data_IF_059404442877
#
_entry.id   IF_059404442877
#
_cell.length_a   1.000
_cell.length_b   1.000
_cell.length_c   1.000
_cell.angle_alpha   90.00
_cell.angle_beta   90.00
_cell.angle_gamma   90.00
#
_symmetry.space_group_name_H-M   'P 1'
#
loop_
_entity.id
_entity.type
_entity.pdbx_description
1 polymer ?
#
# COMPACT_ATOMS: atom_id res chain seq x y z
N UNK A 1 10.12 -3.37 -10.51
CA UNK A 1 10.24 -2.17 -11.37
C UNK A 1 9.71 -1.72 -12.07
N UNK A 2 8.83 -0.42 -12.41
CA UNK A 2 8.21 -0.52 -13.69
C UNK A 2 8.18 0.71 -14.54
N UNK A 3 8.42 1.25 -15.82
CA UNK A 3 8.65 2.43 -16.17
C UNK A 3 7.45 2.60 -16.80
N UNK A 4 7.12 4.16 -16.57
CA UNK A 4 6.13 5.02 -16.93
C UNK A 4 6.35 5.62 -18.01
N UNK A 5 5.22 6.04 -18.84
CA UNK A 5 5.28 7.37 -19.95
C UNK A 5 3.46 7.88 -20.28
N UNK A 6 3.72 8.77 -20.05
CA UNK A 6 2.43 9.62 -20.66
C UNK A 6 2.60 10.94 -21.30
N UNK A 7 2.07 11.36 -22.32
CA UNK A 7 1.92 12.79 -22.96
C UNK A 7 0.72 12.60 -23.22
N UNK A 8 0.25 14.30 -22.06
CA UNK A 8 -1.00 14.89 -22.25
C UNK A 8 -0.80 15.64 -22.91
N UNK A 9 -1.73 15.94 -24.29
CA UNK A 9 -1.56 17.04 -25.40
C UNK A 9 -2.99 17.10 -25.54
N UNK A 10 -3.65 18.17 -24.83
CA UNK A 10 -5.33 18.52 -24.96
C UNK A 10 -5.29 20.04 -26.00
N UNK A 11 -6.11 20.20 -27.22
CA UNK A 11 -6.26 21.53 -27.64
C UNK A 11 -7.97 21.46 -27.89
N UNK A 12 -8.70 22.55 -26.84
CA UNK A 12 -9.96 22.44 -26.92
C UNK A 12 -10.12 24.04 -26.80
N UNK A 13 -10.33 24.60 -28.32
CA UNK A 13 -10.62 26.50 -28.77
C UNK A 13 -9.71 27.37 -28.09
N UNK A 14 -9.45 27.20 -26.90
CA UNK A 14 -8.69 28.35 -26.55
C UNK A 14 -7.27 27.50 -25.76
N UNK A 15 -6.71 27.77 -24.83
CA UNK A 15 -5.15 27.63 -24.44
C UNK A 15 -5.43 26.22 -24.26
N UNK A 16 -3.94 25.76 -24.97
CA UNK A 16 -3.65 24.11 -24.70
C UNK A 16 -3.35 23.69 -24.11
N UNK A 17 -3.28 22.60 -23.48
CA UNK A 17 -2.77 21.60 -22.71
C UNK A 17 -1.63 20.77 -23.17
N UNK A 18 -0.02 21.26 -22.92
CA UNK A 18 0.89 20.41 -23.01
C UNK A 18 1.62 19.42 -21.41
N UNK A 19 1.98 18.47 -21.68
CA UNK A 19 3.02 18.00 -20.58
C UNK A 19 3.34 16.11 -20.85
N UNK A 20 4.36 16.10 -20.68
CA UNK A 20 4.99 14.31 -21.31
C UNK A 20 5.91 14.16 -19.86
N UNK A 21 5.83 13.30 -19.40
CA UNK A 21 6.57 12.79 -18.35
C UNK A 21 6.97 11.14 -18.22
N UNK A 22 8.21 11.35 -18.38
CA UNK A 22 8.87 9.81 -17.90
C UNK A 22 9.15 9.22 -16.94
N UNK A 23 8.71 8.35 -16.22
CA UNK A 23 9.22 8.11 -14.83
C UNK A 23 9.56 6.82 -14.66
N UNK A 24 9.91 6.14 -13.87
CA UNK A 24 10.42 4.58 -13.10
C UNK A 24 10.37 4.80 -11.82
N UNK A 25 9.54 3.58 -11.75
CA UNK A 25 8.85 3.27 -9.76
C UNK A 25 9.51 1.54 -9.88
N UNK A 26 10.11 2.02 -8.42
CA UNK A 26 10.66 1.04 -8.14
C UNK A 26 11.09 1.24 -6.37
N UNK A 27 11.01 -0.07 -5.70
CA UNK A 27 10.63 -0.18 -4.06
C UNK A 27 11.87 0.77 -3.39
N UNK A 28 11.18 1.14 -2.11
CA UNK A 28 11.92 2.21 -1.61
C UNK A 28 13.14 1.01 -0.64
N UNK A 29 14.64 1.63 -0.67
CA UNK A 29 15.52 1.26 -0.02
C UNK A 29 15.21 1.51 1.30
N UNK A 30 15.04 0.40 2.57
CA UNK A 30 15.49 0.60 3.46
C UNK A 30 16.17 1.78 4.55
N UNK A 31 15.08 2.81 5.10
CA UNK A 31 16.18 3.92 5.78
C UNK A 31 16.26 5.21 4.43
N UNK A 32 15.18 4.87 3.66
CA UNK A 32 14.98 6.68 2.69
C UNK A 32 13.65 6.63 2.68
N UNK A 33 13.65 8.21 3.48
CA UNK A 33 12.47 8.90 3.51
C UNK A 33 12.07 9.58 2.59
N UNK A 34 12.87 9.78 1.74
CA UNK A 34 12.05 10.68 0.38
C UNK A 34 12.10 9.60 -0.52
N UNK A 35 10.59 9.79 -1.30
CA UNK A 35 10.03 8.96 -2.02
C UNK A 35 10.09 9.38 -3.27
N UNK A 36 10.63 10.67 -3.94
CA UNK A 36 10.01 11.63 -5.05
C UNK A 36 11.85 12.20 -5.33
N UNK A 37 12.26 11.62 -6.56
CA UNK A 37 13.40 12.12 -7.56
C UNK A 37 13.26 12.65 -8.47
N UNK A 38 13.69 14.08 -8.59
CA UNK A 38 13.89 14.63 -9.51
C UNK A 38 15.63 13.80 -10.39
N UNK A 39 15.39 13.26 -11.13
CA UNK A 39 16.73 12.64 -12.22
C UNK A 39 16.89 13.45 -13.57
N UNK A 40 15.87 14.50 -13.47
CA UNK A 40 15.55 15.43 -15.09
C UNK A 40 17.08 15.94 -15.44
N UNK A 41 17.52 16.02 -16.37
CA UNK A 41 18.73 16.15 -17.19
C UNK A 41 18.77 17.11 -17.93
N UNK A 42 19.24 18.38 -17.91
CA UNK A 42 18.78 19.58 -18.74
C UNK A 42 17.97 20.46 -18.47
N UNK A 43 17.09 20.73 -19.54
CA UNK A 43 15.94 21.11 -19.57
C UNK A 43 14.56 20.46 -20.32
N UNK A 44 14.15 19.49 -20.26
CA UNK A 44 13.33 18.96 -20.62
C UNK A 44 12.17 19.32 -19.95
N UNK A 45 12.19 19.67 -18.63
CA UNK A 45 11.07 19.86 -17.85
C UNK A 45 11.38 21.00 -17.48
N UNK A 46 10.89 22.62 -17.27
CA UNK A 46 11.09 23.38 -16.29
C UNK A 46 10.81 22.96 -14.34
N UNK A 47 11.58 23.37 -13.82
CA UNK A 47 11.36 22.79 -12.56
C UNK A 47 10.80 23.50 -11.63
N UNK A 48 10.00 24.80 -12.05
CA UNK A 48 8.87 25.37 -11.48
C UNK A 48 7.26 24.07 -11.64
N UNK A 49 7.57 23.29 -12.54
CA UNK A 49 6.07 22.18 -12.88
C UNK A 49 6.86 20.80 -12.05
N UNK A 50 7.92 20.73 -11.26
CA UNK A 50 8.44 19.63 -10.08
C UNK A 50 7.13 19.60 -9.08
N UNK A 51 6.63 20.54 -8.33
CA UNK A 51 5.75 20.91 -7.55
C UNK A 51 4.21 19.88 -7.83
N UNK A 52 3.62 19.77 -8.99
CA UNK A 52 2.75 19.81 -10.06
C UNK A 52 2.64 18.40 -10.45
N UNK A 53 3.72 17.84 -10.50
CA UNK A 53 4.31 16.24 -11.02
C UNK A 53 4.55 15.62 -9.54
N UNK A 54 5.00 16.53 -8.82
CA UNK A 54 4.81 15.62 -7.59
C UNK A 54 3.48 15.69 -6.64
N UNK A 55 2.27 16.42 -7.12
CA UNK A 55 0.92 16.22 -6.55
C UNK A 55 0.31 15.50 -7.05
N UNK A 56 0.96 15.47 -8.62
CA UNK A 56 -0.07 14.49 -9.58
C UNK A 56 0.27 12.60 -9.08
N UNK A 57 1.84 12.84 -8.66
CA UNK A 57 2.29 11.82 -8.44
C UNK A 57 1.46 10.78 -7.01
N UNK A 58 1.94 11.61 -5.83
CA UNK A 58 0.66 11.57 -4.65
C UNK A 58 -0.90 11.04 -5.08
N UNK A 59 -1.66 12.01 -6.13
CA UNK A 59 -3.14 11.43 -6.23
C UNK A 59 -3.25 9.97 -7.19
N UNK A 60 -1.80 9.81 -7.84
CA UNK A 60 -1.85 8.30 -8.60
C UNK A 60 -1.85 7.03 -7.16
N UNK A 61 -0.68 7.83 -6.19
CA UNK A 61 -0.57 6.71 -5.15
C UNK A 61 -2.03 6.52 -4.10
N UNK A 62 -2.62 7.16 -4.05
CA UNK A 62 -3.66 6.96 -3.44
C UNK A 62 -4.92 6.08 -4.06
N UNK A 63 -4.78 6.11 -5.14
CA UNK A 63 -5.42 4.77 -6.07
C UNK A 63 -4.91 3.79 -6.67
N UNK A 64 -4.45 3.35 -5.91
CA UNK A 64 -3.35 2.32 -6.55
C UNK A 64 -3.76 1.03 -7.13
N UNK A 65 -3.21 0.22 -8.49
CA UNK A 65 -3.36 -0.04 -9.42
C UNK A 65 -4.50 -1.67 -9.31
N UNK A 66 -4.02 -2.17 -8.25
CA UNK A 66 -4.33 -3.31 -8.26
C UNK A 66 -5.87 -3.77 -7.62
N UNK A 67 -5.84 -2.95 -6.22
CA UNK A 67 -7.77 -2.85 -5.46
C UNK A 67 -7.99 -1.41 -5.12
N UNK A 68 -7.31 -0.44 -5.87
CA UNK A 68 -7.97 0.59 -5.47
C UNK A 68 -7.13 1.25 -4.11
N UNK A 69 -6.06 0.67 -3.09
CA UNK A 69 -5.46 0.73 -1.90
C UNK A 69 -4.38 1.71 -2.35
N UNK A 70 -4.33 2.79 -1.26
CA UNK A 70 -2.90 3.84 -1.30
C UNK A 70 -1.79 2.49 -1.68
N UNK A 71 -0.65 3.18 -2.37
CA UNK A 71 0.40 2.61 -2.81
C UNK A 71 1.33 3.17 -1.74
N UNK A 72 2.01 2.31 -1.15
CA UNK A 72 3.24 2.78 -0.17
C UNK A 72 4.47 2.00 -0.36
N UNK A 73 5.68 2.40 0.14
CA UNK A 73 7.02 1.62 0.24
C UNK A 73 7.70 2.14 -1.65
N UNK A 74 7.41 2.94 -2.09
CA UNK A 74 7.98 3.06 -3.54
C UNK A 74 8.46 4.66 -3.47
N UNK A 75 9.56 4.59 -4.46
CA UNK A 75 10.60 5.64 -5.08
C UNK A 75 9.71 5.52 -6.51
N UNK A 76 9.42 6.90 -6.78
CA UNK A 76 9.11 7.12 -8.32
C UNK A 76 10.57 8.34 -8.91
N UNK A 77 11.11 7.82 -9.26
CA UNK A 77 12.39 8.55 -10.34
C UNK A 77 11.27 9.07 -11.50
N UNK A 78 11.34 10.62 -11.31
CA UNK A 78 11.08 11.40 -12.96
C UNK A 78 12.35 11.58 -13.21
N UNK A 79 12.55 11.06 -14.72
CA UNK A 79 13.96 10.97 -15.26
C UNK A 79 13.99 11.86 -16.61
N UNK A 80 12.91 12.16 -17.49
CA UNK A 80 12.75 12.50 -18.90
C UNK A 80 11.04 13.42 -18.95
N UNK A 81 11.12 13.57 -19.56
CA UNK A 81 9.73 14.68 -20.29
C UNK A 81 10.31 15.67 -21.41
N UNK A 82 9.06 16.42 -21.33
CA UNK A 82 9.15 17.57 -22.60
C UNK A 82 7.96 18.47 -22.12
N UNK A 83 7.97 19.64 -22.51
CA UNK A 83 7.21 21.05 -22.05
C UNK A 83 7.10 21.98 -23.49
N UNK A 84 6.34 22.63 -23.93
CA UNK A 84 5.78 23.29 -24.63
C UNK A 84 5.80 24.48 -24.14
N UNK A 85 6.42 26.12 -24.72
CA UNK A 85 6.58 27.15 -23.92
C UNK A 85 5.19 27.84 -23.97
N UNK A 86 3.78 27.80 -24.79
CA UNK A 86 2.28 28.30 -24.54
C UNK A 86 1.97 27.39 -24.03
N UNK A 87 1.93 26.07 -23.93
CA UNK A 87 0.54 25.38 -23.56
C UNK A 87 1.00 24.54 -22.34
N UNK A 88 2.65 23.90 -21.82
CA UNK A 88 2.66 23.86 -20.83
C UNK A 88 1.78 24.35 -19.55
N UNK A 89 1.21 23.72 -18.60
CA UNK A 89 0.90 23.86 -17.49
C UNK A 89 0.87 23.23 -16.41
N UNK A 90 0.68 23.40 -14.92
CA UNK A 90 0.74 22.88 -14.19
C UNK A 90 -0.15 21.81 -13.96
N UNK A 91 -1.58 22.14 -14.36
CA UNK A 91 -2.77 21.09 -14.42
C UNK A 91 -2.36 20.07 -15.67
N UNK A 92 -1.38 20.42 -17.03
CA UNK A 92 -1.09 19.38 -17.83
C UNK A 92 -0.30 18.36 -17.09
N UNK A 93 0.99 18.95 -16.31
CA UNK A 93 1.93 18.10 -15.88
C UNK A 93 1.19 17.34 -14.79
N UNK A 94 0.65 17.28 -13.69
CA UNK A 94 -0.24 16.56 -12.62
C UNK A 94 -0.98 15.92 -13.65
N UNK A 95 -1.66 15.97 -14.80
CA UNK A 95 -2.21 15.15 -15.05
C UNK A 95 -1.69 14.25 -16.15
N UNK A 96 -0.25 14.20 -16.76
CA UNK A 96 1.17 13.41 -17.27
C UNK A 96 1.46 12.25 -15.99
N UNK A 97 1.91 13.00 -14.89
CA UNK A 97 2.46 12.42 -14.27
C UNK A 97 2.04 11.62 -13.07
N UNK A 98 0.36 12.00 -12.85
CA UNK A 98 -0.64 10.94 -12.51
C UNK A 98 -1.04 9.76 -13.12
N UNK A 99 -1.02 9.81 -14.57
CA UNK A 99 -1.38 8.87 -15.86
C UNK A 99 0.10 7.90 -16.02
N UNK A 100 0.89 8.56 -16.16
CA UNK A 100 2.58 7.99 -16.21
C UNK A 100 2.52 7.06 -15.00
N UNK A 101 2.30 7.36 -14.25
CA UNK A 101 2.11 6.60 -12.59
C UNK A 101 1.87 5.14 -13.09
N UNK A 102 0.16 5.39 -13.18
CA UNK A 102 -0.69 4.64 -13.34
C UNK A 102 0.30 3.37 -14.80
N UNK A 103 0.64 3.92 -15.78
CA UNK A 103 1.55 3.18 -16.37
C UNK A 103 2.47 2.36 -15.93
N UNK A 104 3.49 3.20 -15.45
CA UNK A 104 4.61 2.39 -14.53
C UNK A 104 4.02 1.25 -13.37
N UNK A 105 3.13 1.37 -13.26
CA UNK A 105 2.95 0.50 -11.80
C UNK A 105 2.26 -0.56 -12.07
N UNK A 106 1.26 -0.61 -13.71
CA UNK A 106 0.97 -2.10 -14.28
C UNK A 106 2.05 -3.06 -14.32
N UNK A 107 3.01 -2.05 -15.04
CA UNK A 107 4.53 -2.75 -15.21
C UNK A 107 5.09 -3.14 -14.03
N UNK A 108 5.37 -2.54 -13.18
CA UNK A 108 5.96 -2.93 -11.88
C UNK A 108 5.85 -3.90 -10.96
N UNK A 109 4.79 -4.95 -11.18
CA UNK A 109 4.25 -5.77 -10.50
C UNK A 109 4.16 -5.84 -9.25
N UNK A 110 2.98 -5.15 -9.13
CA UNK A 110 2.47 -4.37 -7.77
C UNK A 110 1.68 -5.85 -7.15
N UNK A 111 2.18 -5.58 -5.29
CA UNK A 111 1.77 -6.71 -4.44
C UNK A 111 0.80 -5.94 -3.45
N UNK A 112 -0.03 -6.46 -2.74
CA UNK A 112 -1.00 -5.98 -1.97
C UNK A 112 -0.01 -6.49 -0.14
N UNK A 113 -0.27 -5.66 -0.21
CA UNK A 113 0.51 -6.06 1.59
C UNK A 113 -0.71 -5.49 2.62
N UNK A 114 -1.10 -6.51 3.85
CA UNK A 114 -1.45 -6.56 4.85
C UNK A 114 -0.73 -5.94 6.54
N UNK A 115 -1.52 -5.10 7.17
CA UNK A 115 -0.80 -5.07 8.19
C UNK A 115 -0.52 -6.45 9.41
N UNK A 116 0.43 -6.51 9.52
CA UNK A 116 0.79 -7.71 10.80
C UNK A 116 1.08 -6.94 11.75
N UNK A 117 0.54 -7.49 13.00
CA UNK A 117 0.36 -7.20 14.35
C UNK A 117 1.36 -8.04 15.10
N UNK A 118 2.24 -7.76 16.12
CA UNK A 118 2.95 -8.30 17.20
C UNK A 118 1.83 -8.13 18.27
N UNK A 119 1.39 -9.69 18.89
CA UNK A 119 0.34 -10.55 19.95
C UNK A 119 0.86 -10.64 20.89
N UNK A 120 0.80 -10.66 22.42
CA UNK A 120 0.54 -11.28 23.57
C UNK A 120 -0.57 -11.59 23.85
N UNK A 121 -0.04 -12.98 24.28
CA UNK A 121 -1.88 -13.37 24.50
C UNK A 121 -1.84 -13.95 25.54
N UNK A 122 -2.38 -13.18 27.33
CA UNK A 122 -1.95 -13.85 28.58
C UNK A 122 -3.04 -14.90 28.60
N UNK A 123 -2.83 -16.07 29.03
CA UNK A 123 -4.15 -17.20 29.58
C UNK A 123 -3.76 -18.10 30.36
N UNK A 124 -4.35 -18.51 31.38
CA UNK A 124 -4.45 -19.82 32.41
C UNK A 124 -3.49 -20.80 31.29
N UNK A 125 -2.55 -21.53 31.73
CA UNK A 125 -1.92 -22.60 31.07
C UNK A 125 -2.75 -23.93 30.30
N UNK A 126 -4.14 -24.49 31.47
CA UNK A 126 -4.88 -25.48 30.83
C UNK A 126 -5.43 -24.87 29.65
N UNK A 127 -5.65 -23.10 28.69
CA UNK A 127 -6.14 -23.05 27.22
C UNK A 127 -4.79 -22.89 26.36
N UNK A 128 -3.52 -23.24 26.83
CA UNK A 128 -2.42 -23.09 26.41
C UNK A 128 -2.67 -23.75 25.13
N UNK A 129 -3.19 -24.64 24.68
CA UNK A 129 -3.31 -25.65 23.53
C UNK A 129 -4.34 -24.66 22.67
N UNK A 130 -5.21 -24.93 23.00
CA UNK A 130 -6.45 -24.18 22.01
C UNK A 130 -6.38 -22.72 21.49
N UNK A 131 -5.67 -21.99 22.70
CA UNK A 131 -4.93 -20.65 22.07
C UNK A 131 -3.48 -21.04 21.18
N UNK A 132 -3.22 -21.67 21.04
CA UNK A 132 -1.87 -21.53 19.67
C UNK A 132 -2.42 -22.41 18.73
N UNK A 133 -3.63 -23.07 18.81
CA UNK A 133 -4.35 -24.05 17.64
C UNK A 133 -5.35 -22.48 17.21
N UNK A 134 -5.73 -21.92 17.81
CA UNK A 134 -6.43 -20.65 17.43
C UNK A 134 -5.53 -20.00 16.32
N UNK A 135 -4.43 -19.38 17.01
CA UNK A 135 -3.63 -18.16 16.49
C UNK A 135 -3.12 -19.12 15.05
N UNK A 136 -2.63 -19.90 15.12
CA UNK A 136 -2.15 -20.82 14.10
C UNK A 136 -2.96 -20.71 13.10
N UNK A 137 -4.68 -21.22 13.33
CA UNK A 137 -5.47 -21.14 12.13
C UNK A 137 -5.67 -19.77 11.70
N UNK A 138 -5.30 -18.61 12.72
CA UNK A 138 -5.50 -17.13 12.01
C UNK A 138 -3.96 -16.64 11.62
N UNK A 139 -3.48 -17.86 10.22
CA UNK A 139 -2.35 -17.56 9.98
C UNK A 139 -0.92 -16.88 11.14
N UNK A 140 -1.12 -17.09 12.29
CA UNK A 140 -0.23 -16.74 13.28
C UNK A 140 1.16 -17.37 13.52
N UNK A 141 2.35 -16.41 13.24
CA UNK A 141 3.51 -17.17 13.35
C UNK A 141 3.85 -17.14 15.23
N UNK A 142 3.94 -18.01 15.72
CA UNK A 142 4.57 -17.98 17.67
C UNK A 142 5.69 -17.45 17.04
N UNK A 143 6.43 -17.25 17.70
CA UNK A 143 7.73 -16.49 17.95
C UNK A 143 8.16 -17.13 19.49
N UNK A 144 6.99 -17.39 20.62
CA UNK A 144 7.67 -17.78 21.80
C UNK A 144 6.74 -17.52 22.58
N UNK A 145 6.95 -18.06 23.84
CA UNK A 145 5.99 -18.26 25.41
C UNK A 145 6.84 -17.95 26.53
N UNK A 146 6.56 -17.27 26.94
CA UNK A 146 6.44 -17.05 28.42
C UNK A 146 6.03 -17.72 29.72
N UNK A 147 6.30 -17.79 30.97
CA UNK A 147 5.42 -17.50 32.25
C UNK A 147 5.57 -16.57 32.68
N UNK A 148 4.30 -15.66 33.20
CA UNK A 148 4.08 -14.34 33.85
C UNK A 148 3.11 -14.37 35.28
N UNK A 149 3.40 -14.44 36.30
CA UNK A 149 2.87 -14.15 37.78
C UNK A 149 1.46 -15.59 37.62
N UNK A 150 2.14 -16.69 36.85
CA UNK A 150 1.34 -18.28 37.20
C UNK A 150 0.33 -18.23 35.67
N UNK A 151 0.21 -17.47 35.01
CA UNK A 151 0.01 -17.41 33.88
C UNK A 151 0.96 -17.78 32.58
N UNK A 152 0.24 -18.37 31.30
CA UNK A 152 1.47 -18.34 30.10
C UNK A 152 0.96 -17.47 29.38
N UNK A 153 1.94 -17.00 28.43
CA UNK A 153 1.96 -15.58 27.82
C UNK A 153 2.55 -16.19 26.20
N UNK A 154 1.42 -16.13 25.22
CA UNK A 154 2.29 -16.65 23.70
C UNK A 154 2.24 -15.17 23.23
N UNK A 155 3.80 -14.83 22.31
CA UNK A 155 4.10 -13.94 21.61
C UNK A 155 4.11 -14.53 19.96
N UNK A 156 2.99 -13.64 19.22
CA UNK A 156 3.00 -14.22 17.75
C UNK A 156 2.94 -12.99 16.97
N UNK A 157 3.18 -13.07 15.62
CA UNK A 157 2.81 -12.19 14.60
C UNK A 157 1.72 -12.69 13.86
N UNK A 158 0.65 -11.79 14.10
CA UNK A 158 -0.72 -12.14 13.34
C UNK A 158 -1.09 -11.17 12.32
N UNK A 159 -1.72 -11.78 11.34
CA UNK A 159 -2.69 -10.23 10.38
C UNK A 159 -3.81 -9.63 11.31
N UNK A 160 -3.61 -8.11 11.14
CA UNK A 160 -4.93 -7.57 11.72
C UNK A 160 -6.41 -8.22 11.44
N UNK A 161 -6.32 -8.44 9.86
CA UNK A 161 -7.38 -9.16 9.58
C UNK A 161 -8.47 -9.92 9.86
N UNK A 162 -7.27 -10.99 10.68
CA UNK A 162 -7.57 -12.01 11.12
C UNK A 162 -7.91 -11.94 12.87
N UNK A 163 -8.00 -11.00 13.48
CA UNK A 163 -8.14 -10.13 14.95
C UNK A 163 -8.98 -9.50 15.04
N UNK A 164 -10.06 -9.07 13.99
CA UNK A 164 -11.18 -8.15 14.65
C UNK A 164 -11.66 -8.96 15.54
N UNK A 165 -11.98 -10.36 15.50
CA UNK A 165 -13.20 -11.06 16.72
C UNK A 165 -12.50 -11.58 17.31
N UNK A 166 -10.97 -11.60 17.74
CA UNK A 166 -10.04 -12.03 18.54
C UNK A 166 -10.65 -12.03 19.63
N UNK A 167 -11.31 -10.67 20.54
CA UNK A 167 -11.18 -10.64 22.07
C UNK A 167 -12.26 -11.01 22.37
N UNK A 168 -13.56 -11.85 21.86
CA UNK A 168 -15.09 -12.89 21.95
C UNK A 168 -14.24 -13.98 21.64
N UNK A 169 -13.52 -14.31 20.58
CA UNK A 169 -13.22 -15.47 20.87
C UNK A 169 -12.09 -16.39 21.54
N UNK A 170 -11.67 -15.31 21.92
CA UNK A 170 -10.51 -15.69 23.33
C UNK A 170 -10.97 -15.86 24.41
N UNK A 171 -12.52 -15.05 24.56
CA UNK A 171 -12.87 -15.03 25.89
C UNK A 171 -13.87 -15.74 26.39
N UNK A 172 -14.32 -16.54 24.68
CA UNK A 172 -15.09 -17.97 24.58
C UNK A 172 -13.97 -19.41 25.20
N UNK A 173 -12.92 -18.97 24.18
CA UNK A 173 -11.90 -20.20 24.60
C UNK A 173 -11.47 -20.55 25.67
N UNK A 174 -11.49 -19.59 26.16
CA UNK A 174 -10.57 -19.28 28.02
C UNK A 174 -11.58 -19.00 28.89
N UNK A 175 -13.10 -19.02 29.09
CA UNK A 175 -14.30 -19.17 29.79
C UNK A 175 -13.63 -17.59 30.47
N UNK A 176 -13.72 -16.48 29.31
CA UNK A 176 -13.14 -14.91 29.96
C UNK A 176 -11.76 -15.04 30.97
N UNK A 177 -11.12 -15.78 31.05
CA UNK A 177 -9.56 -15.71 32.10
C UNK A 177 -8.34 -15.49 31.04
N UNK A 178 -8.43 -15.27 29.63
CA UNK A 178 -7.54 -14.68 28.67
C UNK A 178 -7.79 -13.30 28.47
N UNK A 179 -7.05 -12.61 28.34
CA UNK A 179 -6.29 -11.09 27.73
C UNK A 179 -5.18 -11.44 26.63
N UNK A 180 -5.45 -10.05 25.86
CA UNK A 180 -4.24 -9.74 24.67
C UNK A 180 -4.30 -8.48 24.34
N UNK A 181 -2.91 -8.34 24.29
CA UNK A 181 -2.50 -7.49 23.74
C UNK A 181 -1.95 -7.05 22.12
N UNK A 182 -1.99 -5.77 21.18
CA UNK A 182 -1.70 -6.12 19.85
C UNK A 182 -0.80 -4.45 19.58
N UNK A 183 0.36 -4.92 18.59
CA UNK A 183 0.65 -3.33 18.53
C UNK A 183 1.24 -3.59 16.66
N UNK A 184 1.22 -2.43 16.08
CA UNK A 184 1.67 -2.81 14.78
C UNK A 184 2.98 -3.02 14.76
N UNK A 185 3.41 -4.29 13.77
CA UNK A 185 4.87 -4.81 13.32
C UNK A 185 5.16 -3.90 12.63
N UNK A 186 4.29 -4.39 11.17
CA UNK A 186 5.02 -4.23 10.15
C UNK A 186 3.90 -5.08 8.55
N UNK A 187 4.14 -4.16 7.77
CA UNK A 187 3.55 -4.36 6.58
C UNK A 187 4.05 -5.60 6.12
N UNK A 188 3.72 -6.90 5.44
CA UNK A 188 3.68 -8.09 4.76
C UNK A 188 3.06 -8.35 3.80
N UNK A 189 3.60 -9.27 2.59
CA UNK A 189 2.90 -9.24 1.44
C UNK A 189 2.12 -10.42 1.58
N UNK A 190 0.21 -9.84 1.28
CA UNK A 190 -0.79 -10.88 0.91
C UNK A 190 -0.37 -11.73 0.37
N UNK A 191 -0.84 -13.74 1.29
CA UNK A 191 -0.87 -14.57 0.39
C UNK A 191 -1.82 -14.86 -1.07
N UNK A 192 -1.12 -15.49 -1.83
CA UNK A 192 -1.91 -15.02 -3.40
C UNK A 192 -3.11 -15.30 -3.68
N UNK A 193 -3.54 -16.23 -2.41
CA UNK A 193 -4.94 -16.83 -1.90
C UNK A 193 -5.74 -15.54 -1.78
N UNK A 194 -5.75 -14.68 -0.57
CA UNK A 194 -6.21 -14.39 -0.24
C UNK A 194 -6.49 -12.73 -1.48
N UNK A 195 -4.82 -12.33 -1.82
CA UNK A 195 -5.07 -11.12 -2.50
C UNK A 195 -6.11 -11.29 -3.92
N UNK A 196 -6.32 -12.47 -4.12
CA UNK A 196 -7.09 -12.62 -5.26
C UNK A 196 -8.61 -12.18 -4.71
N UNK A 197 -8.67 -12.90 -3.71
CA UNK A 197 -10.49 -12.81 -2.91
C UNK A 197 -10.67 -10.88 -2.90
N UNK A 198 -10.07 -10.38 -2.61
CA UNK A 198 -9.63 -9.12 -2.37
C UNK A 198 -9.59 -8.17 -3.54
N UNK A 199 -8.63 -8.80 -4.89
CA UNK A 199 -9.01 -8.07 -6.41
C UNK A 199 -10.22 -8.16 -7.34
N UNK A 200 -10.57 -9.47 -6.28
CA UNK A 200 -11.95 -9.41 -6.64
C UNK A 200 -13.31 -8.80 -6.62
N UNK A 201 -13.42 -8.70 -4.82
CA UNK A 201 -14.37 -7.86 -4.44
C UNK A 201 -14.31 -6.22 -4.59
N UNK A 202 -12.60 -6.19 -5.08
CA UNK A 202 -12.32 -4.58 -5.07
C UNK A 202 -13.20 -4.27 -6.56
N UNK A 203 -12.82 -5.53 -7.44
CA UNK A 203 -13.80 -5.03 -8.92
C UNK A 203 -15.16 -4.89 -9.15
N UNK A 204 -15.87 -6.12 -7.82
CA UNK A 204 -17.03 -5.78 -8.32
C UNK A 204 -17.45 -4.72 -7.73
N UNK A 205 -17.32 -4.01 -6.16
CA UNK A 205 -17.50 -2.84 -5.98
C UNK A 205 -17.15 -1.54 -6.81
N UNK A 206 -16.09 -1.63 -7.53
CA UNK A 206 -16.00 -0.78 -8.58
C UNK A 206 -16.94 -0.43 -9.55
N UNK A 207 -17.62 -1.79 -10.28
CA UNK A 207 -18.65 -2.54 -10.67
C UNK A 207 -20.33 -1.45 -10.55
N UNK A 208 -20.45 -1.87 -9.31
CA UNK A 208 -21.77 -1.35 -8.61
C UNK A 208 -21.70 0.15 -8.55
N UNK A 209 -20.45 0.96 -8.15
CA UNK A 209 -20.34 1.92 -8.18
C UNK A 209 -20.80 2.21 -10.13
N UNK A 210 -20.32 2.41 -10.67
CA UNK A 210 -20.50 2.82 -12.09
C UNK A 210 -21.45 1.92 -12.62
N UNK A 211 -22.45 1.36 -12.34
CA UNK A 211 -24.04 1.08 -12.68
C UNK A 211 -24.97 1.82 -12.05
N UNK A 212 -24.44 2.47 -10.46
CA UNK A 212 -25.47 3.76 -9.89
C UNK A 212 -24.91 5.28 -10.39
#
# INVERSE_FOLDING_TARGET
>A
KGEGHYKHKKQSGGRGQYGEVYLRIEPIQPGVEHWFVDGIVGTSIPRNFLPAIEKGLVEGMQNGAVAGYPVVNTMVTVYDGSSHDVDSSEIAFKIASRTAFKDGMSKAKPVLLEPIMNVRVTIPGEFMGDCTGDLNHKRGRILGMESEDGMQVIVAEVPQAEMFKYSSELRSMTGGRGSFDMEFNRYDVVPANVAQKVVAEAAKNKQAETEE
#
